data_IF_980544632755
#
_entry.id   IF_980544632755
#
_cell.length_a   1.000
_cell.length_b   1.000
_cell.length_c   1.000
_cell.angle_alpha   90.00
_cell.angle_beta   90.00
_cell.angle_gamma   90.00
#
_symmetry.space_group_name_H-M   'P 1'
#
loop_
_entity.id
_entity.type
_entity.pdbx_description
1 polymer ?
#
# COMPACT_ATOMS: atom_id res chain seq x y z
N UNK A 1 13.64 -5.56 -16.61
CA UNK A 1 12.45 -4.63 -16.72
C UNK A 1 11.45 -4.91 -15.25
N UNK A 2 11.46 -4.35 -14.41
CA UNK A 2 10.24 -4.87 -13.34
C UNK A 2 8.92 -4.47 -13.55
N UNK A 3 8.38 -4.98 -12.99
CA UNK A 3 7.01 -4.90 -13.47
C UNK A 3 6.10 -3.95 -12.03
N UNK A 4 6.33 -3.06 -11.44
CA UNK A 4 5.74 -2.38 -10.61
C UNK A 4 4.31 -2.47 -10.63
N UNK A 5 3.54 -2.87 -9.91
CA UNK A 5 1.96 -2.79 -9.49
C UNK A 5 1.68 -2.08 -8.41
N UNK A 6 0.48 -1.31 -8.65
CA UNK A 6 -0.10 -0.69 -7.59
C UNK A 6 -1.23 -1.09 -7.10
N UNK A 7 -1.46 -1.45 -5.45
CA UNK A 7 -2.41 -1.68 -5.32
C UNK A 7 -3.18 -0.40 -4.25
N UNK A 8 -4.55 -0.43 -4.08
CA UNK A 8 -5.58 1.02 -3.14
C UNK A 8 -5.98 -0.11 -1.81
N UNK A 9 -6.44 0.57 -1.00
CA UNK A 9 -7.39 0.43 -0.03
C UNK A 9 -8.42 0.01 -0.51
N UNK A 10 -9.04 -0.01 -1.32
CA UNK A 10 -10.24 -0.71 -1.93
C UNK A 10 -9.91 -1.50 -2.87
N UNK A 11 -8.54 -2.42 -2.86
CA UNK A 11 -8.52 -3.81 -3.50
C UNK A 11 -8.56 -5.01 -2.32
N UNK A 12 -9.81 -5.45 -2.98
CA UNK A 12 -9.81 -6.84 -2.24
C UNK A 12 -8.94 -7.97 -2.53
N UNK A 13 -9.24 -8.21 -1.20
CA UNK A 13 -8.22 -9.24 -1.27
C UNK A 13 -8.32 -10.58 -2.03
N UNK A 14 -9.14 -10.55 -3.15
CA UNK A 14 -9.25 -11.69 -3.91
C UNK A 14 -9.20 -11.20 -5.13
N UNK A 15 -8.79 -10.22 -5.40
CA UNK A 15 -8.26 -9.61 -6.45
C UNK A 15 -6.63 -9.64 -6.14
N UNK A 16 -6.03 -9.41 -4.94
CA UNK A 16 -4.52 -9.59 -4.68
C UNK A 16 -3.69 -10.24 -5.58
N UNK A 17 -4.35 -11.73 -5.60
CA UNK A 17 -3.16 -12.99 -6.55
C UNK A 17 -3.10 -12.48 -7.84
N UNK A 18 -4.10 -12.21 -8.39
CA UNK A 18 -4.38 -11.75 -9.96
C UNK A 18 -3.29 -10.45 -10.43
N UNK A 19 -3.73 -9.64 -9.17
CA UNK A 19 -2.84 -8.05 -9.41
C UNK A 19 -1.76 -8.17 -9.30
N UNK A 20 -1.06 -9.42 -8.44
CA UNK A 20 0.59 -9.63 -7.76
C UNK A 20 1.18 -10.50 -9.48
N UNK A 21 0.30 -10.89 -9.89
CA UNK A 21 0.75 -12.35 -11.28
C UNK A 21 1.75 -11.24 -11.78
N UNK A 22 2.75 -11.41 -12.38
CA UNK A 22 3.31 -11.12 -12.97
C UNK A 22 4.52 -9.79 -12.24
N UNK A 23 4.05 -9.61 -10.97
CA UNK A 23 4.72 -8.34 -10.54
C UNK A 23 5.92 -8.96 -9.55
N UNK A 24 6.97 -7.83 -9.87
CA UNK A 24 8.74 -7.81 -9.74
C UNK A 24 8.74 -6.30 -9.94
N UNK A 25 10.32 -6.58 -8.02
CA UNK A 25 10.23 -5.39 -7.97
C UNK A 25 9.84 -4.96 -6.36
N UNK A 26 8.77 -4.42 -6.50
CA UNK A 26 8.14 -4.51 -5.33
C UNK A 26 6.57 -3.63 -5.53
N UNK A 27 5.83 -3.91 -5.02
CA UNK A 27 4.43 -3.46 -4.89
C UNK A 27 4.37 -1.85 -3.89
N UNK A 28 3.42 -1.19 -4.74
CA UNK A 28 3.48 0.09 -4.27
C UNK A 28 2.19 0.48 -4.27
N UNK A 29 1.69 0.42 -2.58
CA UNK A 29 0.18 0.36 -2.34
C UNK A 29 0.10 2.66 -1.93
N UNK A 30 -0.67 2.72 -2.69
CA UNK A 30 -1.47 4.16 -2.89
C UNK A 30 -2.52 4.21 -1.81
N UNK A 31 -2.41 5.18 -1.13
CA UNK A 31 -3.40 5.46 -0.20
C UNK A 31 -4.51 6.65 -0.24
N UNK A 32 -5.17 6.70 -1.17
CA UNK A 32 -6.28 8.18 -1.18
C UNK A 32 -6.88 8.71 -0.12
N UNK A 33 -6.13 7.91 0.94
CA UNK A 33 -7.17 8.43 2.52
C UNK A 33 -7.54 9.87 2.92
N UNK A 34 -6.80 10.57 2.15
CA UNK A 34 -6.39 11.75 1.98
C UNK A 34 -7.22 13.27 1.32
N UNK A 35 -8.47 13.22 0.31
CA UNK A 35 -9.14 14.41 -0.23
C UNK A 35 -10.04 14.95 0.90
N UNK A 36 -10.43 14.07 1.98
CA UNK A 36 -11.44 14.47 2.77
C UNK A 36 -10.82 15.29 4.31
N UNK A 37 -9.46 15.79 4.50
CA UNK A 37 -9.43 16.23 5.06
C UNK A 37 -9.25 16.26 6.59
N UNK A 38 -9.81 14.91 7.09
CA UNK A 38 -10.32 14.30 8.52
C UNK A 38 -9.55 12.94 8.63
N UNK A 39 -8.91 12.60 8.41
CA UNK A 39 -7.95 11.23 8.53
C UNK A 39 -6.95 11.33 8.12
N UNK A 40 -6.13 12.01 8.83
CA UNK A 40 -5.11 11.39 9.13
C UNK A 40 -5.04 10.24 9.03
N UNK A 41 -4.76 9.12 8.07
CA UNK A 41 -4.96 7.90 7.43
C UNK A 41 -3.98 7.40 8.24
N UNK A 42 -4.65 6.66 10.04
CA UNK A 42 -4.59 6.21 10.99
C UNK A 42 -3.39 5.00 10.35
N UNK A 43 -1.90 5.46 11.00
CA UNK A 43 -1.03 4.62 10.82
C UNK A 43 -1.10 3.08 10.82
N UNK A 44 -2.11 2.86 11.77
CA UNK A 44 -2.74 1.40 11.97
C UNK A 44 -3.38 0.76 10.86
N UNK A 45 -4.34 1.92 10.06
CA UNK A 45 -4.64 1.28 8.78
C UNK A 45 -4.09 0.73 7.59
N UNK A 46 -2.55 1.64 7.67
CA UNK A 46 -1.22 1.10 6.32
C UNK A 46 -1.03 0.07 7.13
N UNK A 47 -0.69 0.10 8.74
CA UNK A 47 0.38 -1.60 9.36
C UNK A 47 -1.23 -2.98 8.69
N UNK A 48 -2.43 -2.67 9.31
CA UNK A 48 -3.21 -3.43 8.64
C UNK A 48 -3.38 -3.76 7.28
N UNK A 49 -3.08 -2.69 6.25
CA UNK A 49 -2.94 -3.15 4.70
C UNK A 49 -1.94 -3.74 4.89
N UNK A 50 -0.74 -3.33 4.86
CA UNK A 50 0.33 -3.64 4.54
C UNK A 50 0.76 -5.10 4.99
N UNK A 51 0.41 -5.56 6.18
CA UNK A 51 0.55 -6.76 6.88
C UNK A 51 -0.51 -8.06 5.85
N UNK A 52 -1.72 -7.36 5.73
CA UNK A 52 -2.99 -7.68 4.55
C UNK A 52 -1.93 -8.41 3.09
N UNK A 53 -1.29 -7.23 2.27
CA UNK A 53 -0.49 -7.55 1.37
C UNK A 53 0.80 -8.54 1.36
N UNK A 54 1.30 -8.40 2.55
CA UNK A 54 2.61 -9.22 2.87
C UNK A 54 1.92 -10.66 3.24
N UNK A 55 0.39 -11.04 3.47
CA UNK A 55 0.01 -12.29 3.73
C UNK A 55 -0.40 -12.85 2.19
N UNK A 56 0.18 -12.43 1.23
CA UNK A 56 -0.24 -12.47 -0.34
C UNK A 56 0.78 -12.42 -0.92
N UNK A 57 1.85 -12.11 -0.60
CA UNK A 57 3.14 -11.40 -1.30
C UNK A 57 4.30 -11.11 -0.78
N UNK A 58 5.63 -11.96 -0.96
CA UNK A 58 6.69 -11.65 -0.18
C UNK A 58 7.44 -10.17 -0.86
N UNK A 59 7.00 -9.60 -2.05
CA UNK A 59 7.22 -8.95 -2.46
C UNK A 59 7.29 -7.34 -1.41
N UNK A 60 8.50 -7.14 -1.28
CA UNK A 60 9.11 -5.28 -0.81
C UNK A 60 7.57 -4.41 -1.21
N UNK A 61 6.92 -3.80 -0.08
CA UNK A 61 5.75 -3.08 0.17
C UNK A 61 5.99 -1.76 0.62
N UNK A 62 5.74 -0.91 -0.67
CA UNK A 62 6.32 0.70 -0.62
C UNK A 62 5.07 1.43 -0.24
N UNK A 63 4.75 2.07 0.64
CA UNK A 63 3.36 3.15 0.77
C UNK A 63 3.18 4.57 0.18
N UNK A 64 2.77 4.27 -0.55
CA UNK A 64 2.20 6.52 -0.74
C UNK A 64 1.16 6.98 0.25
N UNK A 65 1.17 7.40 0.71
CA UNK A 65 -0.12 7.91 1.80
C UNK A 65 0.32 9.88 1.74
N UNK A 66 1.05 10.48 0.86
CA UNK A 66 1.41 11.48 1.04
C UNK A 66 1.79 11.87 2.00
N UNK A 67 2.83 11.57 2.68
CA UNK A 67 3.81 12.11 3.91
C UNK A 67 4.36 13.78 3.56
N UNK A 68 3.33 14.18 5.12
CA UNK A 68 3.65 15.73 4.58
C UNK A 68 4.29 16.50 5.86
N UNK A 69 4.84 15.17 6.92
CA UNK A 69 5.95 15.48 7.99
C UNK A 69 7.15 14.15 8.24
N UNK A 70 7.97 14.19 8.51
CA UNK A 70 9.64 13.72 8.47
C UNK A 70 9.13 12.48 9.39
N UNK A 71 8.06 12.99 10.84
CA UNK A 71 7.78 11.81 11.51
C UNK A 71 6.75 10.51 10.75
N UNK A 72 6.06 10.71 9.35
CA UNK A 72 5.66 10.32 8.58
C UNK A 72 6.15 9.34 8.20
N UNK A 73 7.41 9.88 7.64
CA UNK A 73 8.26 9.08 6.63
C UNK A 73 8.93 7.81 7.15
N UNK A 74 9.14 8.08 8.56
CA UNK A 74 10.51 7.07 9.56
C UNK A 74 9.42 6.24 10.31
N UNK A 75 7.77 6.28 9.56
CA UNK A 75 6.94 5.00 10.04
C UNK A 75 7.32 3.66 9.70
#
# INVERSE_FOLDING_TARGET
>A
IDQIRLATPTTDSTRLPTVLEGASGFLYYVSVAGITGLQQAAQTSIDAAVTRLKAHTDLPVAVGFGVRTPEQAAA
#
